data_IF_854999694179
#
_entry.id   IF_854999694179
#
_cell.length_a   1.000
_cell.length_b   1.000
_cell.length_c   1.000
_cell.angle_alpha   90.00
_cell.angle_beta   90.00
_cell.angle_gamma   90.00
#
_symmetry.space_group_name_H-M   'P 1'
#
loop_
_entity.id
_entity.type
_entity.pdbx_description
1 polymer ?
#
# COMPACT_ATOMS: atom_id res chain seq x y z
N UNK A 1 -9.19 -7.99 -7.42
CA UNK A 1 -7.66 -8.32 -6.51
C UNK A 1 -7.95 -6.86 -5.47
N UNK A 2 -7.68 -6.64 -4.18
CA UNK A 2 -8.40 -5.51 -3.35
C UNK A 2 -6.67 -5.01 -2.99
N UNK A 3 -6.20 -4.18 -3.77
CA UNK A 3 -4.91 -3.42 -2.56
C UNK A 3 -4.99 -2.62 -2.22
N UNK A 4 -3.99 -2.46 -1.18
CA UNK A 4 -4.20 -1.58 -0.14
C UNK A 4 -2.32 -1.10 0.12
N UNK A 5 -2.44 0.50 -0.18
CA UNK A 5 -1.35 0.85 -0.11
C UNK A 5 -0.89 1.75 1.41
N UNK A 6 0.04 1.81 2.49
CA UNK A 6 -0.24 2.36 3.21
C UNK A 6 1.55 2.90 3.57
N UNK A 7 1.12 4.63 4.07
CA UNK A 7 2.61 4.72 4.18
C UNK A 7 2.29 5.47 6.16
N UNK A 8 2.67 6.38 6.34
CA UNK A 8 2.46 7.35 7.93
C UNK A 8 1.25 8.19 7.76
N UNK A 9 1.21 9.06 6.96
CA UNK A 9 -0.02 10.28 7.11
C UNK A 9 -0.58 9.82 5.79
N UNK A 10 -0.38 9.50 5.02
CA UNK A 10 -1.64 8.84 3.77
C UNK A 10 -1.91 10.93 3.59
N UNK A 11 -0.75 11.16 2.53
CA UNK A 11 -0.98 12.43 2.21
C UNK A 11 -0.51 12.94 0.69
N UNK A 12 0.65 11.93 0.59
CA UNK A 12 1.82 11.80 -0.55
C UNK A 12 1.38 10.23 -1.11
N UNK A 13 2.48 9.54 -0.46
CA UNK A 13 3.22 8.21 -0.81
C UNK A 13 2.24 7.48 -1.28
N UNK A 14 0.89 6.87 0.00
CA UNK A 14 -0.21 5.91 -0.64
C UNK A 14 -1.15 6.73 -0.94
N UNK A 15 -1.46 7.45 -1.34
CA UNK A 15 -2.37 8.48 -1.74
C UNK A 15 -2.12 8.59 -3.12
N UNK A 16 -0.71 9.11 -3.19
CA UNK A 16 -0.03 8.83 -5.14
C UNK A 16 -0.60 7.06 -5.22
N UNK A 17 -0.11 6.23 -4.87
CA UNK A 17 -0.35 4.97 -5.32
C UNK A 17 -1.63 4.42 -5.73
N UNK A 18 -2.66 5.04 -4.77
CA UNK A 18 -4.03 4.76 -4.97
C UNK A 18 -4.53 4.94 -6.07
N UNK A 19 -4.16 6.75 -6.19
CA UNK A 19 -4.48 7.17 -7.51
C UNK A 19 -4.11 6.71 -8.74
N UNK A 20 -3.26 6.52 -8.63
CA UNK A 20 -2.08 5.67 -9.76
C UNK A 20 -2.71 4.31 -10.34
N UNK A 21 -3.05 3.17 -9.38
CA UNK A 21 -3.29 2.28 -9.54
C UNK A 21 -4.91 2.17 -10.03
N UNK A 22 -5.86 2.73 -9.31
CA UNK A 22 -7.23 2.28 -9.45
C UNK A 22 -7.69 2.22 -10.54
N UNK A 23 -7.33 3.06 -11.59
CA UNK A 23 -7.22 3.35 -13.47
C UNK A 23 -7.14 2.20 -13.70
N UNK A 24 -6.22 0.87 -12.99
CA UNK A 24 -5.95 -0.20 -13.65
C UNK A 24 -6.99 -1.26 -13.23
N UNK A 25 -7.77 -1.78 -14.31
CA UNK A 25 -8.70 -2.86 -14.67
C UNK A 25 -8.63 -4.17 -13.71
N UNK A 26 -9.59 -4.38 -13.02
CA UNK A 26 -9.06 -5.66 -12.14
C UNK A 26 -8.51 -5.71 -11.01
N UNK A 27 -8.32 -4.12 -10.45
CA UNK A 27 -7.97 -4.19 -9.61
C UNK A 27 -9.01 -2.84 -8.64
N UNK A 28 -9.06 -3.31 -7.28
CA UNK A 28 -10.16 -2.41 -6.27
C UNK A 28 -8.99 -1.66 -5.46
N UNK A 29 -8.40 -0.39 -5.43
CA UNK A 29 -7.34 0.27 -4.63
C UNK A 29 -7.36 1.16 -3.51
N UNK A 30 -7.01 1.38 -2.08
CA UNK A 30 -7.32 1.64 -0.94
C UNK A 30 -6.07 2.37 -0.84
N UNK A 31 -6.08 3.49 -0.14
CA UNK A 31 -4.78 3.73 1.65
C UNK A 31 -4.93 4.15 2.39
N UNK A 32 -4.24 3.79 3.31
CA UNK A 32 -4.40 4.47 4.23
C UNK A 32 -3.14 4.97 5.29
N UNK A 33 -2.74 5.40 6.44
CA UNK A 33 -1.75 5.52 7.41
C UNK A 33 -1.57 5.57 8.59
N UNK A 34 -0.61 4.72 8.98
CA UNK A 34 -0.16 4.37 10.26
C UNK A 34 -0.34 5.42 11.56
N UNK A 35 0.22 6.82 11.06
CA UNK A 35 -0.16 7.49 12.06
C UNK A 35 -1.36 8.01 12.98
N UNK A 36 -1.36 8.38 13.96
CA UNK A 36 -3.07 9.02 14.15
C UNK A 36 -3.11 9.94 13.58
N UNK A 37 -2.39 11.08 13.25
CA UNK A 37 -3.36 12.20 11.96
C UNK A 37 -3.14 11.98 10.54
N UNK A 38 -3.60 10.61 10.35
CA UNK A 38 -3.11 9.97 8.98
C UNK A 38 -4.99 10.79 8.60
N UNK A 39 -4.88 10.81 6.86
CA UNK A 39 -5.89 11.54 6.26
C UNK A 39 -7.06 10.16 6.51
N UNK A 40 -6.49 9.15 5.95
CA UNK A 40 -7.43 8.08 6.47
C UNK A 40 -6.23 7.13 7.37
N UNK A 41 -6.94 6.93 8.39
CA UNK A 41 -6.17 5.77 9.44
C UNK A 41 -6.59 4.55 8.45
N UNK A 42 -5.20 3.78 8.77
CA UNK A 42 -5.64 2.04 9.11
C UNK A 42 -6.18 1.85 9.88
N UNK A 43 -7.30 0.77 9.52
CA UNK A 43 -8.08 0.01 10.81
C UNK A 43 -8.48 -1.52 10.25
N UNK A 44 -9.07 -2.32 10.80
CA UNK A 44 -8.95 -3.77 10.85
C UNK A 44 -9.99 -3.67 9.37
N UNK A 45 -10.97 -3.32 9.26
CA UNK A 45 -11.78 -3.49 8.29
C UNK A 45 -11.31 -3.21 6.62
N UNK A 46 -10.17 -2.36 7.07
CA UNK A 46 -9.09 -1.93 5.78
C UNK A 46 -8.30 -3.00 5.14
N UNK A 47 -7.93 -3.95 6.85
CA UNK A 47 -6.56 -5.08 6.63
C UNK A 47 -7.80 -6.00 6.68
N UNK A 48 -8.81 -6.33 6.68
CA UNK A 48 -9.53 -7.30 6.24
C UNK A 48 -9.84 -7.57 4.70
N UNK A 49 -10.46 -6.02 4.76
CA UNK A 49 -10.57 -6.20 3.21
C UNK A 49 -9.66 -6.84 1.84
N UNK A 50 -8.29 -6.18 2.12
CA UNK A 50 -7.40 -6.37 1.65
C UNK A 50 -6.77 -7.87 1.08
N UNK A 51 -6.86 -7.64 -0.31
CA UNK A 51 -5.90 -8.91 -0.81
C UNK A 51 -4.70 -9.11 0.00
N UNK A 52 -3.97 -7.93 -0.84
CA UNK A 52 -2.57 -7.76 -0.88
C UNK A 52 -2.15 -6.46 0.15
N UNK A 53 -1.09 -6.29 0.72
CA UNK A 53 -0.57 -4.84 1.51
C UNK A 53 0.47 -4.23 1.43
N UNK A 54 0.63 -3.26 0.60
CA UNK A 54 1.68 -2.51 0.36
C UNK A 54 2.03 -1.42 1.43
N UNK A 55 2.87 -1.76 1.66
CA UNK A 55 3.53 -0.92 2.93
C UNK A 55 4.94 -0.19 2.47
N UNK A 56 4.82 1.45 2.34
CA UNK A 56 5.94 2.09 2.11
C UNK A 56 7.21 1.93 2.30
N UNK A 57 7.45 1.63 4.13
CA UNK A 57 8.41 1.51 4.73
C UNK A 57 8.40 0.23 5.41
N UNK A 58 9.92 -0.41 5.66
CA UNK A 58 9.51 -1.52 6.77
C UNK A 58 8.83 -1.40 8.12
N UNK A 59 9.28 0.40 8.87
CA UNK A 59 8.48 1.09 10.07
C UNK A 59 6.70 0.80 9.63
N UNK A 60 6.05 0.97 8.40
CA UNK A 60 4.98 0.42 8.57
C UNK A 60 4.30 -1.06 8.34
N UNK A 61 5.14 -1.62 8.44
CA UNK A 61 4.81 -3.12 8.61
C UNK A 61 4.99 -3.59 9.84
N UNK A 62 5.94 -3.06 10.77
CA UNK A 62 6.38 -3.37 11.94
C UNK A 62 5.00 -2.73 12.94
N UNK A 63 4.76 -1.63 12.62
CA UNK A 63 3.41 -1.01 12.96
C UNK A 63 2.25 -1.82 13.44
N UNK A 64 1.91 -1.77 11.69
CA UNK A 64 0.82 -3.06 11.83
C UNK A 64 0.85 -4.16 12.65
N UNK A 65 2.36 -5.10 12.66
CA UNK A 65 2.35 -6.34 13.13
C UNK A 65 2.25 -5.83 14.42
N UNK A 66 2.47 -4.89 15.36
CA UNK A 66 2.38 -4.40 16.74
C UNK A 66 0.96 -3.78 16.99
N UNK A 67 0.07 -3.52 16.09
CA UNK A 67 -1.40 -2.97 16.62
C UNK A 67 -2.12 -3.94 15.82
N UNK A 68 -1.98 -4.76 14.83
CA UNK A 68 -3.20 -5.52 14.15
C UNK A 68 -2.61 -7.23 14.38
N UNK A 69 -1.91 -7.53 15.38
CA UNK A 69 -1.20 -8.87 14.85
C UNK A 69 -1.68 -9.92 14.59
N UNK A 70 -3.13 -10.24 15.12
CA UNK A 70 -4.32 -10.79 14.33
C UNK A 70 -4.81 -10.79 12.79
N UNK A 71 -4.80 -9.71 12.68
CA UNK A 71 -5.31 -8.84 11.04
C UNK A 71 -4.14 -8.81 10.10
N UNK A 72 -2.93 -9.12 10.62
CA UNK A 72 -1.72 -9.06 9.30
C UNK A 72 -1.12 -10.61 9.27
N UNK A 73 -1.34 -11.26 10.46
CA UNK A 73 -0.38 -12.47 10.38
C UNK A 73 -0.88 -13.71 9.26
N UNK A 74 -1.89 -13.34 8.33
CA UNK A 74 -2.25 -14.41 7.12
C UNK A 74 -2.25 -13.39 5.95
N UNK A 75 -1.79 -11.91 6.18
CA UNK A 75 -1.66 -11.39 5.17
C UNK A 75 -0.78 -11.22 4.33
N UNK A 76 -0.36 -11.06 2.92
CA UNK A 76 0.70 -10.68 2.39
C UNK A 76 1.36 -9.04 2.68
N UNK A 77 1.80 -8.58 3.53
CA UNK A 77 2.57 -7.37 3.18
C UNK A 77 3.88 -7.15 2.51
N UNK A 78 3.90 -6.49 1.66
CA UNK A 78 4.67 -6.23 1.17
C UNK A 78 5.31 -4.90 0.97
N UNK A 79 7.29 -4.75 1.40
CA UNK A 79 7.85 -3.65 1.63
C UNK A 79 8.62 -3.19 0.61
N UNK A 80 7.62 -1.65 0.54
CA UNK A 80 8.06 -1.29 -1.21
C UNK A 80 9.68 -0.63 -1.10
N UNK A 81 9.84 -0.12 0.16
CA UNK A 81 11.56 1.09 0.33
C UNK A 81 11.34 2.14 -0.30
N UNK A 82 10.14 2.38 -0.34
CA UNK A 82 10.42 4.16 -0.79
C UNK A 82 10.06 5.08 0.22
N UNK A 83 11.39 5.92 -0.03
CA UNK A 83 11.43 6.94 1.42
C UNK A 83 10.54 8.16 1.67
N UNK A 84 9.87 8.70 2.36
CA UNK A 84 9.48 9.87 2.83
C UNK A 84 9.85 11.34 2.22
N UNK A 85 9.87 11.53 0.96
CA UNK A 85 10.73 12.69 0.38
C UNK A 85 9.79 13.15 -0.70
N UNK A 86 8.79 12.38 -1.03
CA UNK A 86 8.10 12.90 -2.45
C UNK A 86 6.82 13.40 -2.15
N UNK A 87 6.56 14.36 -2.87
CA UNK A 87 4.96 15.46 -2.73
C UNK A 87 4.23 14.25 -3.37
N UNK A 88 2.60 14.74 -3.32
CA UNK A 88 1.48 13.82 -4.07
C UNK A 88 2.01 13.78 -5.43
N UNK A 89 1.55 12.94 -6.21
CA UNK A 89 2.28 12.41 -7.87
C UNK A 89 3.20 13.13 -8.25
N UNK A 90 4.25 13.50 -7.40
CA UNK A 90 6.06 14.00 -8.07
C UNK A 90 6.09 12.81 -8.80
N UNK A 91 6.86 13.28 -9.94
CA UNK A 91 6.99 12.13 -11.22
C UNK A 91 8.04 11.17 -10.44
N UNK A 92 9.16 11.30 -9.94
CA UNK A 92 10.04 10.07 -9.31
C UNK A 92 9.06 9.30 -8.11
N UNK A 93 8.34 9.73 -7.80
CA UNK A 93 7.42 9.08 -7.02
C UNK A 93 6.43 7.91 -7.86
N UNK A 94 5.94 8.26 -8.68
CA UNK A 94 5.49 7.41 -9.59
C UNK A 94 6.12 6.67 -10.60
N UNK A 95 7.52 7.12 -11.30
CA UNK A 95 8.56 6.36 -12.03
C UNK A 95 8.87 5.10 -10.58
N UNK A 96 9.36 5.15 -9.28
CA UNK A 96 9.18 4.23 -8.52
C UNK A 96 8.32 3.19 -7.48
N UNK A 97 7.17 4.10 -8.08
CA UNK A 97 5.66 3.19 -7.84
C UNK A 97 5.31 2.02 -8.96
N UNK A 98 5.71 2.61 -9.76
CA UNK A 98 5.31 2.02 -11.09
C UNK A 98 6.39 1.29 -10.87
N UNK A 99 7.79 1.06 -11.34
CA UNK A 99 8.99 0.60 -10.90
C UNK A 99 8.78 -1.00 -10.11
N UNK A 100 8.30 -0.63 -9.13
CA UNK A 100 7.58 -1.65 -7.51
C UNK A 100 6.98 -2.74 -7.92
N UNK A 101 5.74 -1.97 -8.62
CA UNK A 101 4.44 -2.69 -8.23
C UNK A 101 4.05 -3.12 -9.48
N UNK A 102 3.94 -2.56 -10.96
CA UNK A 102 3.66 -3.08 -12.07
C UNK A 102 4.55 -4.79 -12.09
N UNK A 103 5.62 -4.97 -11.88
CA UNK A 103 6.17 -6.26 -11.58
C UNK A 103 5.52 -7.28 -10.90
N UNK A 104 5.21 -6.93 -9.97
CA UNK A 104 4.84 -7.75 -8.96
C UNK A 104 2.96 -7.96 -9.08
N UNK A 105 2.48 -6.86 -9.52
CA UNK A 105 0.70 -6.89 -10.33
C UNK A 105 0.83 -8.32 -11.21
N UNK A 106 1.86 -8.27 -12.52
CA UNK A 106 2.28 -9.31 -13.17
C UNK A 106 2.22 -10.32 -12.84
N UNK A 107 3.22 -10.40 -11.75
CA UNK A 107 3.36 -12.06 -11.22
C UNK A 107 2.21 -12.61 -10.65
N UNK A 108 1.74 -11.72 -10.06
CA UNK A 108 0.50 -12.34 -9.12
C UNK A 108 -0.77 -12.76 -10.40
N UNK A 109 -1.15 -11.88 -11.40
CA UNK A 109 -2.01 -12.21 -12.30
C UNK A 109 -1.42 -13.69 -13.08
N UNK A 110 -0.16 -13.94 -13.43
CA UNK A 110 -0.05 -15.26 -13.85
C UNK A 110 -0.28 -16.37 -12.76
N UNK A 111 0.11 -16.06 -11.42
CA UNK A 111 0.01 -17.05 -10.32
C UNK A 111 -1.38 -17.53 -9.94
N UNK A 112 -2.04 -16.38 -10.74
CA UNK A 112 -3.36 -16.79 -10.43
C UNK A 112 -4.39 -17.66 -11.61
N UNK A 113 -3.83 -17.56 -12.65
CA UNK A 113 -4.22 -18.67 -13.58
C UNK A 113 -3.64 -19.99 -13.64
#
# INVERSE_FOLDING_TARGET
>A
MKLLFICSRNIWRSRTAEDLFKRRNGYDVRSAGTAASARIKVNQKLLIWADVIFVMEREHKKRLQEKFPLDIKSKEVIVLNIPDKYQYMDEKLVELLNDSVLPLLDKMNEDSE
#
